data_IF_419723783742
#
_entry.id   IF_419723783742
#
_cell.length_a   1.000
_cell.length_b   1.000
_cell.length_c   1.000
_cell.angle_alpha   90.00
_cell.angle_beta   90.00
_cell.angle_gamma   90.00
#
_symmetry.space_group_name_H-M   'P 1'
#
loop_
_entity.id
_entity.type
_entity.pdbx_description
1 polymer ?
#
# COMPACT_ATOMS: atom_id res chain seq x y z
N UNK A 1 2.27 23.13 42.88
CA UNK A 1 2.19 22.45 42.06
C UNK A 1 3.19 23.31 41.04
N UNK A 2 4.76 23.24 40.75
CA UNK A 2 5.44 24.08 39.59
C UNK A 2 5.14 23.69 38.24
N UNK A 3 5.10 24.96 37.83
CA UNK A 3 4.53 25.04 36.10
C UNK A 3 5.96 24.80 35.26
N UNK A 4 6.35 23.28 34.76
CA UNK A 4 7.40 23.22 34.06
C UNK A 4 6.53 23.08 32.81
N UNK A 5 6.62 23.77 31.03
CA UNK A 5 6.83 23.59 30.53
C UNK A 5 6.86 22.22 29.61
N UNK A 6 7.71 21.19 29.57
CA UNK A 6 8.23 19.87 30.51
C UNK A 6 6.20 19.17 30.35
N UNK A 7 5.42 19.79 31.59
CA UNK A 7 5.12 18.53 32.41
C UNK A 7 3.64 18.98 31.32
N UNK A 8 3.59 20.14 30.85
CA UNK A 8 2.38 20.67 30.35
C UNK A 8 2.37 20.18 28.50
N UNK A 9 3.64 20.52 28.08
CA UNK A 9 3.49 19.74 26.72
C UNK A 9 3.34 18.54 26.21
N UNK A 10 3.52 17.58 27.54
CA UNK A 10 2.94 16.11 27.58
C UNK A 10 2.10 15.71 27.09
N UNK A 11 0.38 16.49 27.50
CA UNK A 11 -0.77 16.32 27.22
C UNK A 11 -0.97 15.51 26.03
N UNK A 12 -0.34 15.69 24.64
CA UNK A 12 -0.66 14.78 23.54
C UNK A 12 0.18 13.55 23.84
N UNK A 13 1.14 13.34 24.20
CA UNK A 13 1.96 11.93 24.43
C UNK A 13 1.11 11.51 25.93
N UNK A 14 0.17 12.02 26.57
CA UNK A 14 -0.93 11.20 27.53
C UNK A 14 -1.91 11.11 27.22
N UNK A 15 -2.25 11.31 25.81
CA UNK A 15 -3.76 11.39 25.05
C UNK A 15 -4.32 9.86 25.09
N UNK A 16 -3.19 9.35 24.51
CA UNK A 16 -3.34 7.92 23.89
C UNK A 16 -3.55 7.16 25.63
N UNK A 17 -2.52 7.27 26.33
CA UNK A 17 -2.74 6.45 27.83
C UNK A 17 -4.05 6.93 28.09
N UNK A 18 -4.68 7.88 28.47
CA UNK A 18 -6.35 8.82 28.82
C UNK A 18 -6.96 7.96 27.90
N UNK A 19 -6.74 7.96 26.99
CA UNK A 19 -8.00 7.60 25.83
C UNK A 19 -8.14 5.40 26.03
N UNK A 20 -7.22 4.83 26.34
CA UNK A 20 -7.09 3.90 26.73
C UNK A 20 -7.42 3.21 27.94
N UNK A 21 -7.13 4.53 29.00
CA UNK A 21 -7.45 3.90 30.13
C UNK A 21 -9.13 4.27 30.42
N UNK A 22 -10.03 5.27 29.87
CA UNK A 22 -11.29 5.88 29.61
C UNK A 22 -12.27 4.86 29.05
N UNK A 23 -11.06 4.28 27.96
CA UNK A 23 -12.21 3.65 27.12
C UNK A 23 -11.30 2.74 26.52
N UNK A 24 -11.18 1.61 27.19
CA UNK A 24 -10.44 0.06 27.24
C UNK A 24 -11.37 -0.65 25.95
N UNK A 25 -12.69 -0.30 25.73
CA UNK A 25 -12.82 -1.37 24.77
C UNK A 25 -12.72 -0.82 23.85
N UNK A 26 -12.89 0.52 23.14
CA UNK A 26 -13.04 1.19 22.10
C UNK A 26 -11.09 0.99 21.70
N UNK A 27 -10.63 1.17 22.63
CA UNK A 27 -8.95 0.94 22.44
C UNK A 27 -8.67 -0.79 21.84
N UNK A 28 -9.27 -1.92 22.40
CA UNK A 28 -9.00 -3.02 21.74
C UNK A 28 -10.16 -3.37 20.62
N UNK A 29 -11.50 -2.84 20.21
CA UNK A 29 -12.05 -2.74 18.80
C UNK A 29 -10.85 -1.56 17.93
N UNK A 30 -10.52 -0.70 17.95
CA UNK A 30 -9.24 -0.23 17.24
C UNK A 30 -8.43 -1.03 16.73
N UNK A 31 -7.49 -1.77 17.79
CA UNK A 31 -6.33 -2.64 17.69
C UNK A 31 -7.12 -3.76 16.58
N UNK A 32 -8.11 -4.41 17.00
CA UNK A 32 -8.79 -5.19 16.43
C UNK A 32 -8.85 -5.11 14.87
N UNK A 33 -9.82 -4.23 14.60
CA UNK A 33 -10.21 -3.31 13.36
C UNK A 33 -8.50 -3.44 12.45
N UNK A 34 -7.46 -2.86 13.55
CA UNK A 34 -6.47 -2.71 12.40
C UNK A 34 -5.76 -3.94 12.37
N UNK A 35 -5.43 -4.94 12.87
CA UNK A 35 -5.09 -6.09 12.99
C UNK A 35 -6.11 -6.98 11.53
N UNK A 36 -7.13 -6.91 12.17
CA UNK A 36 -7.79 -7.39 10.73
C UNK A 36 -7.57 -6.77 9.36
N UNK A 37 -7.46 -5.42 9.31
CA UNK A 37 -7.08 -4.45 8.01
C UNK A 37 -5.77 -5.27 8.01
N UNK A 38 -4.86 -5.50 8.22
CA UNK A 38 -3.53 -5.58 8.05
C UNK A 38 -3.74 -6.72 7.24
N UNK A 39 -4.32 -7.88 8.21
CA UNK A 39 -4.05 -9.11 7.97
C UNK A 39 -4.78 -9.71 6.23
N UNK A 40 -5.98 -8.48 6.02
CA UNK A 40 -6.44 -8.40 4.67
C UNK A 40 -5.83 -7.55 3.89
N UNK A 41 -4.88 -6.57 4.33
CA UNK A 41 -4.05 -5.90 2.95
C UNK A 41 -3.74 -6.51 1.67
N UNK A 42 -3.29 -7.89 2.39
CA UNK A 42 -2.90 -8.71 0.68
C UNK A 42 -4.58 -8.77 -0.28
N UNK A 43 -5.84 -8.34 0.87
CA UNK A 43 -6.85 -8.36 -0.56
C UNK A 43 -7.14 -7.14 -1.40
N UNK A 44 -6.18 -6.17 -0.98
CA UNK A 44 -6.38 -5.19 -1.68
C UNK A 44 -4.42 -5.31 -2.84
N UNK A 45 -4.25 -5.96 -2.73
CA UNK A 45 -2.88 -5.86 -3.89
C UNK A 45 -3.47 -6.01 -5.15
N UNK A 46 -3.07 -5.43 -5.96
CA UNK A 46 -2.96 -5.54 -7.77
C UNK A 46 -3.25 -6.75 -8.39
N UNK A 47 -2.62 -7.55 -8.08
CA UNK A 47 -3.42 -8.95 -8.53
C UNK A 47 -4.50 -9.74 -8.22
N UNK A 48 -4.76 -9.58 -6.52
CA UNK A 48 -6.44 -9.63 -6.26
C UNK A 48 -7.50 -9.04 -6.32
N UNK A 49 -7.05 -7.64 -6.71
CA UNK A 49 -7.93 -6.78 -7.26
C UNK A 49 -8.40 -6.73 -8.56
N UNK A 50 -7.50 -6.93 -9.65
CA UNK A 50 -8.02 -7.60 -11.23
C UNK A 50 -8.53 -9.19 -10.72
N UNK A 51 -8.08 -10.31 -10.49
CA UNK A 51 -8.50 -11.58 -10.18
C UNK A 51 -10.08 -11.80 -9.54
N UNK A 52 -10.58 -10.89 -8.67
CA UNK A 52 -11.88 -10.97 -8.06
C UNK A 52 -12.67 -9.43 -8.73
N UNK A 53 -12.22 -8.95 -9.58
CA UNK A 53 -12.96 -7.71 -10.08
C UNK A 53 -14.00 -7.68 -10.96
N UNK A 54 -14.28 -9.27 -11.25
CA UNK A 54 -15.39 -9.66 -11.78
C UNK A 54 -16.63 -9.90 -10.93
N UNK A 55 -16.75 -10.26 -9.47
CA UNK A 55 -17.34 -10.15 -8.52
C UNK A 55 -18.62 -8.72 -8.34
N UNK A 56 -17.82 -7.89 -8.95
CA UNK A 56 -17.89 -6.20 -8.45
C UNK A 56 -18.48 -5.76 -10.32
N UNK A 57 -18.67 -6.72 -10.84
CA UNK A 57 -18.83 -6.28 -12.50
C UNK A 57 -18.15 -5.51 -13.07
N UNK A 58 -16.35 -5.90 -12.91
CA UNK A 58 -15.70 -5.07 -13.66
C UNK A 58 -15.43 -5.43 -15.41
N UNK A 59 -15.13 -4.17 -15.65
CA UNK A 59 -15.24 -4.65 -17.44
C UNK A 59 -13.72 -4.36 -17.63
N UNK A 60 -13.70 -6.19 -18.09
CA UNK A 60 -12.39 -7.06 -18.80
C UNK A 60 -12.35 -6.21 -20.08
N UNK A 61 -12.87 -5.96 -20.51
CA UNK A 61 -12.86 -5.53 -22.12
C UNK A 61 -11.87 -3.82 -22.09
N UNK A 62 -12.06 -3.48 -21.23
CA UNK A 62 -10.93 -1.71 -21.06
C UNK A 62 -10.02 -1.73 -20.46
N UNK A 63 -10.08 -2.76 -18.94
CA UNK A 63 -9.11 -3.75 -18.27
C UNK A 63 -8.48 -1.52 -17.73
N UNK A 64 -9.01 -0.90 -16.88
CA UNK A 64 -9.10 0.50 -16.66
C UNK A 64 -7.80 0.42 -15.31
N UNK A 65 -7.80 -0.85 -14.84
CA UNK A 65 -6.77 -0.85 -13.58
C UNK A 65 -5.27 -1.29 -14.51
N UNK A 66 -5.72 -1.53 -15.42
CA UNK A 66 -4.08 -2.36 -16.24
C UNK A 66 -3.28 -0.97 -17.03
N UNK A 67 -4.46 -0.25 -17.63
CA UNK A 67 -4.04 1.03 -18.23
C UNK A 67 -3.53 1.83 -17.18
N UNK A 68 -3.98 2.41 -16.12
CA UNK A 68 -3.72 2.94 -14.53
C UNK A 68 -2.02 2.73 -14.05
N UNK A 69 -2.26 1.14 -14.01
CA UNK A 69 -1.00 0.54 -13.48
C UNK A 69 0.35 0.91 -14.87
N UNK A 70 -0.14 0.97 -16.01
CA UNK A 70 0.81 0.67 -16.95
C UNK A 70 1.37 2.12 -17.06
N UNK A 71 0.72 3.26 -16.67
CA UNK A 71 1.12 4.92 -17.26
C UNK A 71 1.92 4.89 -15.42
N UNK A 72 1.45 4.39 -14.11
CA UNK A 72 2.49 3.93 -12.96
C UNK A 72 3.81 3.43 -13.18
N UNK A 73 3.96 2.04 -13.89
CA UNK A 73 5.17 1.54 -13.83
C UNK A 73 6.07 2.24 -15.37
N UNK A 74 5.25 2.49 -16.35
CA UNK A 74 6.15 3.52 -17.18
C UNK A 74 7.03 4.91 -16.69
N UNK A 75 5.89 5.13 -15.74
CA UNK A 75 6.64 6.79 -14.99
C UNK A 75 8.08 6.16 -14.04
N UNK A 76 7.78 4.86 -13.23
CA UNK A 76 8.57 4.47 -12.66
C UNK A 76 9.78 4.29 -13.84
N UNK A 77 9.80 3.39 -14.54
CA UNK A 77 10.76 3.11 -14.94
C UNK A 77 11.58 4.14 -15.88
N UNK A 78 10.99 4.98 -16.30
CA UNK A 78 11.36 6.16 -16.78
C UNK A 78 12.05 7.09 -15.72
N UNK A 79 11.54 7.22 -14.78
CA UNK A 79 12.19 8.06 -13.36
C UNK A 79 13.36 7.29 -13.27
N UNK A 80 13.84 5.91 -13.10
CA UNK A 80 14.67 5.18 -12.47
C UNK A 80 15.74 4.47 -13.42
N UNK A 81 15.49 5.22 -14.71
CA UNK A 81 16.57 4.93 -16.18
C UNK A 81 16.35 3.57 -16.11
N UNK A 82 15.35 2.47 -15.88
CA UNK A 82 15.21 0.97 -16.07
C UNK A 82 15.68 0.66 -17.36
N UNK A 83 16.13 -0.29 -18.06
CA UNK A 83 16.72 -0.48 -19.25
C UNK A 83 15.67 -2.14 -18.92
N UNK A 84 14.70 -1.91 -19.73
CA UNK A 84 13.47 -2.61 -19.72
C UNK A 84 14.03 -3.97 -20.65
N UNK A 85 14.86 -3.91 -22.03
CA UNK A 85 15.76 -5.09 -22.49
C UNK A 85 16.89 -5.81 -21.49
N UNK A 86 16.62 -5.46 -20.48
CA UNK A 86 17.84 -6.17 -19.58
C UNK A 86 17.88 -7.65 -19.65
N UNK A 87 18.38 -8.53 -19.77
CA UNK A 87 18.34 -10.01 -19.92
C UNK A 87 17.84 -10.49 -18.57
N UNK A 88 18.05 -9.57 -17.33
CA UNK A 88 17.90 -10.25 -15.84
C UNK A 88 16.08 -10.19 -15.98
N UNK A 89 15.51 -8.97 -16.81
CA UNK A 89 13.52 -8.87 -16.42
C UNK A 89 13.47 -9.85 -17.82
N UNK A 90 14.12 -9.88 -18.66
CA UNK A 90 13.37 -10.81 -20.38
C UNK A 90 14.08 -12.16 -19.98
N UNK A 91 14.94 -12.79 -19.33
CA UNK A 91 15.41 -14.14 -19.75
C UNK A 91 16.37 -14.50 -20.91
N UNK A 92 15.98 -13.13 -21.70
CA UNK A 92 16.80 -13.49 -23.28
C UNK A 92 18.12 -12.49 -22.80
N UNK A 93 18.78 -13.15 -23.85
CA UNK A 93 20.23 -12.14 -24.21
C UNK A 93 19.46 -10.90 -25.30
N UNK A 94 20.67 -9.84 -24.64
CA UNK A 94 19.88 -8.52 -25.80
C UNK A 94 20.46 -8.86 -27.57
N UNK A 95 21.46 -9.30 -27.96
CA UNK A 95 21.68 -9.89 -29.17
C UNK A 95 20.24 -10.26 -29.75
N UNK A 96 19.52 -11.32 -29.08
CA UNK A 96 18.59 -11.91 -29.88
C UNK A 96 17.30 -10.80 -29.60
N UNK A 97 17.44 -10.38 -28.67
CA UNK A 97 16.25 -9.22 -28.23
C UNK A 97 16.53 -7.73 -29.65
N UNK A 98 17.71 -7.75 -30.04
CA UNK A 98 18.24 -6.77 -30.83
C UNK A 98 17.83 -7.24 -32.11
N UNK A 99 17.57 -8.42 -32.79
CA UNK A 99 17.26 -9.10 -33.86
C UNK A 99 15.63 -9.38 -34.17
N UNK A 100 14.85 -9.20 -33.32
CA UNK A 100 13.30 -9.59 -33.28
C UNK A 100 12.74 -7.72 -33.56
#
# INVERSE_FOLDING_TARGET
MVYTRWKCDRLYMYTIKYFTHEYPINAGICVATMTFVWKHLAYCSEETERRHGWWVGYPHWRDPIARRNEDKYKRIIRDNEIDIADPKWTGVSKEVLATL
#
